data_IF_358539793023
#
_entry.id   IF_358539793023
#
_cell.length_a   1.000
_cell.length_b   1.000
_cell.length_c   1.000
_cell.angle_alpha   90.00
_cell.angle_beta   90.00
_cell.angle_gamma   90.00
#
_symmetry.space_group_name_H-M   'P 1'
#
loop_
_entity.id
_entity.type
_entity.pdbx_description
1 polymer ?
#
# COMPACT_ATOMS: atom_id res chain seq x y z
N UNK A 1 8.41 23.14 19.11
CA UNK A 1 7.84 21.69 18.50
C UNK A 1 8.87 19.92 17.94
N UNK A 2 7.95 19.32 18.60
CA UNK A 2 8.31 18.29 18.92
C UNK A 2 8.12 17.55 17.04
N UNK A 3 9.25 16.54 16.86
CA UNK A 3 8.92 15.97 15.77
C UNK A 3 8.28 14.62 15.96
N UNK A 4 7.64 14.12 16.78
CA UNK A 4 6.69 13.56 16.84
C UNK A 4 5.28 14.17 16.34
N UNK A 5 5.16 14.85 16.66
CA UNK A 5 3.79 15.60 16.25
C UNK A 5 3.86 16.04 14.65
N UNK A 6 4.60 16.74 14.32
CA UNK A 6 4.88 17.06 13.29
C UNK A 6 4.92 15.60 12.04
N UNK A 7 4.91 14.37 12.20
CA UNK A 7 5.17 13.12 11.50
C UNK A 7 3.48 13.09 12.00
N UNK A 8 3.11 12.62 12.91
CA UNK A 8 1.65 12.07 12.79
C UNK A 8 0.61 13.67 12.59
N UNK A 9 0.70 14.66 11.77
CA UNK A 9 0.32 15.61 11.35
C UNK A 9 0.42 15.52 9.59
N UNK A 10 1.40 14.77 9.35
CA UNK A 10 1.81 14.48 8.14
C UNK A 10 1.31 12.87 7.24
N UNK A 11 1.23 12.03 8.52
CA UNK A 11 0.26 10.97 8.92
C UNK A 11 -1.29 10.93 8.57
N UNK A 12 -1.77 12.11 8.52
CA UNK A 12 -3.19 12.14 9.09
C UNK A 12 -4.18 11.94 8.01
N UNK A 13 -3.62 11.23 6.85
CA UNK A 13 -4.51 10.52 5.90
C UNK A 13 -3.66 10.05 4.68
N UNK A 14 -3.04 9.16 4.99
CA UNK A 14 -2.32 8.11 4.12
C UNK A 14 -3.51 7.48 3.25
N UNK A 15 -4.88 7.83 3.59
CA UNK A 15 -5.52 6.88 2.60
C UNK A 15 -5.77 8.24 1.42
N UNK A 16 -5.82 9.40 2.09
CA UNK A 16 -5.90 10.25 0.53
C UNK A 16 -4.14 10.75 -0.37
N UNK A 17 -3.53 10.04 -0.30
CA UNK A 17 -2.43 9.81 -0.97
C UNK A 17 -2.11 8.46 -1.79
N UNK A 18 -3.19 7.26 -1.11
CA UNK A 18 -3.90 6.38 -1.95
C UNK A 18 -4.17 6.38 -3.33
N UNK A 19 -3.66 6.84 -4.90
CA UNK A 19 -4.02 7.07 -6.20
C UNK A 19 -4.38 5.26 -6.52
N UNK A 20 -5.56 5.18 -7.83
CA UNK A 20 -5.91 4.14 -8.71
C UNK A 20 -4.97 4.26 -9.88
N UNK A 21 -4.32 3.61 -10.09
CA UNK A 21 -3.49 3.94 -11.44
C UNK A 21 -3.63 2.26 -12.36
N UNK A 22 -3.98 2.06 -13.42
CA UNK A 22 -3.64 0.96 -13.94
C UNK A 22 -4.18 -0.53 -13.50
N UNK A 23 -5.27 -0.40 -12.34
CA UNK A 23 -5.58 -1.28 -11.45
C UNK A 23 -4.80 -1.59 -10.25
N UNK A 24 -4.13 -0.48 -10.40
CA UNK A 24 -2.61 -0.73 -9.28
C UNK A 24 -3.48 0.10 -7.95
N UNK A 25 -3.32 0.00 -6.84
CA UNK A 25 -3.15 0.85 -5.59
C UNK A 25 -1.74 1.82 -5.69
N UNK A 26 -1.52 2.74 -5.85
CA UNK A 26 -0.11 3.26 -5.46
C UNK A 26 -0.14 4.66 -4.91
N UNK A 27 1.00 4.70 -4.40
CA UNK A 27 1.51 5.60 -4.02
C UNK A 27 2.60 6.56 -4.37
N UNK A 28 3.00 7.97 -4.20
CA UNK A 28 3.71 8.44 -5.41
C UNK A 28 5.15 8.57 -4.59
N UNK A 29 6.46 8.56 -5.16
CA UNK A 29 7.70 8.84 -4.82
C UNK A 29 7.92 10.02 -4.07
N UNK A 30 7.32 11.08 -3.92
CA UNK A 30 7.01 12.25 -3.15
C UNK A 30 6.38 11.94 -1.85
N UNK A 31 5.20 11.46 -2.15
CA UNK A 31 4.61 10.71 -0.77
C UNK A 31 5.12 9.76 -0.09
N UNK A 32 5.96 8.85 -0.87
CA UNK A 32 6.39 7.81 -0.08
C UNK A 32 7.54 8.39 0.62
N UNK A 33 8.14 9.21 0.16
CA UNK A 33 9.13 10.32 0.88
C UNK A 33 9.04 10.83 2.19
N UNK A 34 7.84 11.62 1.85
CA UNK A 34 7.32 12.46 2.76
C UNK A 34 6.85 11.57 3.63
N UNK A 35 5.99 10.10 3.91
CA UNK A 35 5.88 9.48 4.83
C UNK A 35 6.91 8.50 5.02
N UNK A 36 7.99 8.32 4.50
CA UNK A 36 9.19 7.79 5.54
C UNK A 36 10.11 8.67 5.89
N UNK A 37 9.79 10.18 5.74
CA UNK A 37 10.95 11.52 6.15
C UNK A 37 12.29 11.62 5.97
N UNK A 38 12.15 11.07 4.27
CA UNK A 38 13.26 11.23 3.76
C UNK A 38 13.11 12.19 2.33
N UNK A 39 13.92 12.35 1.81
CA UNK A 39 13.75 12.97 0.40
C UNK A 39 13.54 11.91 -0.70
N UNK A 40 12.92 12.66 -1.49
CA UNK A 40 12.57 12.24 -3.06
C UNK A 40 13.43 11.33 -3.74
N UNK A 41 14.57 12.02 -3.57
CA UNK A 41 15.94 11.66 -4.23
C UNK A 41 16.43 10.01 -3.49
N UNK A 42 16.22 10.35 -2.28
CA UNK A 42 16.71 9.07 -1.53
C UNK A 42 16.41 7.81 -1.76
N UNK A 43 14.73 8.27 -2.05
CA UNK A 43 13.65 6.78 -2.36
C UNK A 43 14.31 6.59 -3.97
N UNK A 44 14.32 7.38 -4.88
CA UNK A 44 15.02 7.48 -6.44
C UNK A 44 16.43 6.83 -5.88
N UNK A 45 17.10 6.87 -5.82
CA UNK A 45 18.54 6.24 -5.43
C UNK A 45 18.69 4.86 -5.20
N UNK A 46 17.53 5.14 -4.13
CA UNK A 46 17.52 3.33 -3.49
C UNK A 46 17.11 2.49 -4.70
N UNK A 47 15.59 3.06 -5.52
CA UNK A 47 15.48 2.12 -6.47
C UNK A 47 16.99 1.70 -7.75
N UNK A 48 17.46 3.25 -8.49
CA UNK A 48 18.40 3.05 -9.27
C UNK A 48 19.39 2.34 -8.81
N UNK A 49 20.21 1.91 -7.53
CA UNK A 49 20.93 1.18 -6.92
C UNK A 49 20.90 -0.27 -6.41
N UNK A 50 19.49 -0.81 -6.62
CA UNK A 50 18.64 -2.10 -6.49
C UNK A 50 18.17 -2.12 -7.77
N UNK A 51 18.27 -2.17 -9.06
CA UNK A 51 17.05 -2.47 -10.11
C UNK A 51 16.59 -3.75 -10.29
N UNK A 52 17.20 -4.38 -9.95
CA UNK A 52 16.79 -6.65 -9.67
C UNK A 52 15.46 -6.67 -9.04
N UNK A 53 15.69 -5.58 -7.48
CA UNK A 53 14.60 -5.73 -6.72
C UNK A 53 13.37 -5.19 -7.18
N UNK A 54 13.37 -3.94 -8.12
CA UNK A 54 11.99 -3.34 -8.15
C UNK A 54 11.50 -3.66 -9.88
N UNK A 55 11.20 -5.10 -9.87
CA UNK A 55 10.07 -5.14 -11.50
C UNK A 55 8.84 -4.00 -11.16
N UNK A 56 8.54 -4.09 -12.65
CA UNK A 56 7.41 -3.15 -13.20
C UNK A 56 6.42 -3.27 -12.70
N UNK A 57 5.87 -4.31 -11.80
CA UNK A 57 4.66 -4.33 -11.15
C UNK A 57 5.37 -4.27 -9.61
N UNK A 58 6.16 -3.69 -8.83
CA UNK A 58 6.62 -3.12 -8.02
C UNK A 58 6.62 -1.52 -8.05
N UNK A 59 6.92 -1.17 -9.05
CA UNK A 59 7.20 0.31 -9.49
C UNK A 59 6.72 0.07 -10.83
N UNK A 60 6.67 1.86 -11.10
CA UNK A 60 6.01 2.36 -12.60
C UNK A 60 6.37 3.41 -12.57
N UNK A 61 7.26 4.26 -14.08
CA UNK A 61 6.55 5.74 -14.32
C UNK A 61 5.48 5.88 -14.59
N UNK A 62 4.80 6.85 -14.23
CA UNK A 62 3.76 7.03 -14.75
C UNK A 62 3.68 8.09 -15.98
N UNK A 63 2.79 8.05 -16.88
CA UNK A 63 2.41 8.92 -18.12
C UNK A 63 2.17 9.86 -17.81
N UNK A 64 2.05 11.30 -18.91
CA UNK A 64 2.07 12.50 -18.55
C UNK A 64 0.41 12.95 -18.66
N UNK A 65 -0.46 12.09 -18.86
CA UNK A 65 -1.66 11.68 -18.87
C UNK A 65 -2.20 11.34 -17.69
N UNK A 66 -1.87 10.25 -17.49
CA UNK A 66 -2.01 9.68 -16.12
C UNK A 66 -1.35 10.51 -14.89
N UNK A 67 -0.44 11.17 -15.31
CA UNK A 67 -0.15 12.57 -13.80
C UNK A 67 -1.25 13.53 -13.68
N UNK A 68 -1.79 13.96 -14.99
CA UNK A 68 -2.85 15.14 -15.26
C UNK A 68 -4.37 14.66 -14.59
N UNK A 69 -4.79 13.63 -14.74
CA UNK A 69 -6.07 12.50 -14.65
C UNK A 69 -5.80 12.61 -12.67
N UNK A 70 -4.56 12.06 -12.22
CA UNK A 70 -3.95 12.36 -10.75
C UNK A 70 -4.61 13.37 -10.41
N UNK A 71 -3.90 14.82 -10.82
CA UNK A 71 -3.89 16.09 -10.03
C UNK A 71 -5.34 16.24 -10.61
N UNK A 72 -6.22 16.01 -10.94
CA UNK A 72 -7.36 16.74 -11.16
C UNK A 72 -8.80 15.87 -9.83
N UNK A 73 -8.27 14.36 -9.87
CA UNK A 73 -8.67 13.52 -8.79
C UNK A 73 -8.29 13.61 -7.21
N UNK A 74 -7.16 14.07 -7.29
CA UNK A 74 -6.43 13.75 -5.80
C UNK A 74 -5.75 15.59 -5.49
N UNK A 75 -6.68 15.67 -4.97
CA UNK A 75 -5.77 17.38 -4.46
C UNK A 75 -4.69 17.50 -3.63
N UNK A 76 -4.32 16.33 -2.78
CA UNK A 76 -3.73 16.07 -2.01
C UNK A 76 -2.31 15.79 -2.23
N UNK A 77 -1.95 15.06 -3.93
CA UNK A 77 -0.78 14.43 -4.20
C UNK A 77 0.11 15.85 -4.35
N UNK A 78 1.44 14.84 -3.73
CA UNK A 78 2.60 16.08 -3.32
C UNK A 78 3.56 15.69 -5.04
N UNK A 79 2.87 16.50 -6.18
CA UNK A 79 3.29 16.43 -7.26
C UNK A 79 3.08 18.20 -8.07
N UNK A 80 4.68 18.29 -8.11
CA UNK A 80 4.34 19.85 -8.65
C UNK A 80 4.44 19.75 -10.51
N UNK A 81 3.75 20.67 -10.92
CA UNK A 81 2.69 20.82 -11.96
C UNK A 81 4.61 21.28 -12.92
N UNK A 82 5.56 22.32 -12.38
CA UNK A 82 7.02 22.65 -12.63
C UNK A 82 7.81 21.28 -12.51
N UNK A 83 7.82 20.11 -12.05
CA UNK A 83 8.87 19.11 -12.24
C UNK A 83 8.39 19.19 -14.00
N UNK A 84 9.91 18.81 -13.96
CA UNK A 84 10.33 18.55 -15.32
C UNK A 84 10.57 16.98 -15.62
N UNK A 85 10.24 15.97 -14.34
CA UNK A 85 10.12 14.26 -14.33
C UNK A 85 9.30 14.32 -13.91
N UNK A 86 8.44 13.24 -14.26
CA UNK A 86 7.37 12.03 -13.93
C UNK A 86 7.88 11.31 -12.84
N UNK A 87 6.73 11.09 -12.17
CA UNK A 87 6.52 11.05 -10.98
C UNK A 87 6.82 9.27 -11.10
N UNK A 88 7.50 8.38 -9.93
CA UNK A 88 7.42 6.92 -10.04
C UNK A 88 5.88 6.51 -9.02
N UNK A 89 5.65 5.88 -9.27
CA UNK A 89 4.34 5.34 -8.38
C UNK A 89 4.85 4.34 -7.78
N UNK A 90 4.62 3.82 -6.80
CA UNK A 90 5.04 1.74 -5.91
C UNK A 90 3.49 1.64 -5.16
N UNK A 91 3.60 0.18 -5.60
CA UNK A 91 2.65 -0.27 -5.48
C UNK A 91 3.17 -0.46 -3.74
N UNK A 92 2.41 -1.28 -3.38
CA UNK A 92 2.18 -1.99 -2.21
C UNK A 92 3.70 -3.19 -1.82
N UNK A 93 3.97 -3.84 -2.77
CA UNK A 93 5.21 -4.60 -3.02
C UNK A 93 6.44 -3.82 -3.04
N UNK A 94 6.39 -2.52 -3.97
CA UNK A 94 7.38 -1.52 -4.03
C UNK A 94 7.82 -0.94 -2.46
N UNK A 95 6.84 -0.64 -1.94
CA UNK A 95 6.75 -0.12 -0.48
C UNK A 95 7.53 -1.30 0.05
N UNK A 96 7.01 -2.16 0.60
CA UNK A 96 7.63 -3.21 1.14
C UNK A 96 9.24 -3.34 0.62
N UNK A 97 9.74 -3.51 -0.23
CA UNK A 97 10.86 -3.28 -0.95
C UNK A 97 11.93 -2.20 -0.90
N UNK A 98 11.12 -0.80 -0.54
CA UNK A 98 12.06 0.25 -0.31
C UNK A 98 12.15 0.20 1.45
N UNK A 99 11.23 -0.35 2.08
CA UNK A 99 11.30 -0.77 3.82
C UNK A 99 12.55 -1.29 4.14
N UNK A 100 12.33 -2.66 2.93
CA UNK A 100 13.84 -3.44 3.19
C UNK A 100 15.16 -2.83 3.04
N UNK A 101 15.06 -2.08 1.65
CA UNK A 101 16.49 -1.23 1.44
C UNK A 101 16.88 0.11 2.30
N UNK A 102 15.86 1.02 2.83
CA UNK A 102 16.03 2.62 3.72
C UNK A 102 16.47 1.72 4.92
N UNK A 103 15.71 0.86 5.30
CA UNK A 103 16.41 -0.21 6.94
C UNK A 103 15.85 0.82 8.19
N UNK A 104 14.73 2.00 7.37
CA UNK A 104 14.89 3.07 8.71
C UNK A 104 12.98 2.66 9.65
N UNK A 105 13.31 2.17 10.99
CA UNK A 105 12.17 2.29 11.59
C UNK A 105 11.30 2.88 11.55
N UNK A 106 11.32 4.15 10.93
CA UNK A 106 10.69 5.65 10.52
C UNK A 106 9.98 4.60 9.06
N UNK A 107 10.29 3.99 8.03
CA UNK A 107 10.28 3.55 7.02
C UNK A 107 9.25 2.32 6.95
N UNK A 108 9.90 1.63 8.61
CA UNK A 108 9.18 -0.36 8.46
C UNK A 108 7.58 0.15 8.96
N UNK A 109 8.03 1.33 10.17
CA UNK A 109 6.15 2.04 10.89
C UNK A 109 5.44 2.08 9.40
N UNK A 110 5.76 3.18 8.85
CA UNK A 110 4.72 3.63 7.78
C UNK A 110 4.78 3.03 6.73
N UNK A 111 5.81 1.70 6.54
CA UNK A 111 4.97 0.81 5.78
C UNK A 111 3.96 0.12 6.29
N UNK A 112 3.93 -0.50 7.77
CA UNK A 112 2.74 -0.98 7.90
C UNK A 112 1.20 -0.72 8.17
N UNK A 113 1.70 0.96 8.47
CA UNK A 113 0.23 1.67 8.61
C UNK A 113 -0.06 2.20 7.30
N UNK A 114 0.42 2.02 5.95
CA UNK A 114 0.22 2.52 4.69
C UNK A 114 -0.62 0.77 4.30
N UNK A 115 -0.40 0.25 4.81
CA UNK A 115 -1.17 -1.41 4.06
C UNK A 115 -2.11 -1.54 5.22
N UNK A 116 -2.16 -1.14 6.36
CA UNK A 116 -3.47 -1.51 7.40
C UNK A 116 -4.89 -0.18 7.42
N UNK A 117 -4.24 0.70 6.49
CA UNK A 117 -5.16 1.59 6.16
C UNK A 117 -6.03 1.09 4.67
N UNK A 118 -4.82 0.29 3.85
CA UNK A 118 -5.62 -0.45 2.69
C UNK A 118 -6.58 -1.41 2.78
N UNK A 119 -6.64 -1.95 3.80
CA UNK A 119 -7.62 -3.27 4.75
C UNK A 119 -8.98 -2.58 5.13
N UNK A 120 -8.81 -1.31 5.80
CA UNK A 120 -9.96 -0.81 6.33
C UNK A 120 -10.69 -0.18 5.37
N UNK A 121 -10.36 0.16 4.05
CA UNK A 121 -10.85 0.60 3.02
C UNK A 121 -11.71 -0.36 2.11
N UNK A 122 -11.49 -2.12 2.46
CA UNK A 122 -12.50 -2.84 1.96
C UNK A 122 -13.54 -3.21 2.62
N UNK A 123 -13.66 -3.12 4.20
CA UNK A 123 -14.40 -3.27 5.58
C UNK A 123 -15.55 -3.13 4.83
N UNK A 124 -16.19 -1.53 3.98
CA UNK A 124 -17.08 -1.09 3.54
C UNK A 124 -17.71 -1.81 2.72
N UNK A 125 -16.85 -2.73 2.15
CA UNK A 125 -17.34 -3.36 0.35
C UNK A 125 -17.12 -5.22 0.68
N UNK A 126 -16.40 -5.99 1.41
CA UNK A 126 -16.78 -6.91 1.60
C UNK A 126 -16.81 -7.82 2.81
N UNK A 127 -17.35 -7.26 4.18
CA UNK A 127 -17.26 -8.26 4.91
C UNK A 127 -19.16 -8.29 5.04
N UNK A 128 -19.45 -9.38 4.57
CA UNK A 128 -20.79 -9.85 4.45
C UNK A 128 -20.70 -11.04 3.32
N UNK A 129 -19.30 -11.66 3.23
CA UNK A 129 -19.28 -13.37 3.48
C UNK A 129 -19.44 -13.92 4.46
N UNK A 130 -20.58 -14.06 4.54
CA UNK A 130 -21.22 -15.08 5.55
C UNK A 130 -20.02 -16.03 5.25
N UNK A 131 -19.49 -17.11 6.23
CA UNK A 131 -19.29 -18.08 6.13
C UNK A 131 -20.58 -19.00 6.00
N UNK A 132 -20.81 -19.71 5.11
CA UNK A 132 -21.73 -20.58 5.48
C UNK A 132 -20.89 -21.99 5.37
N UNK A 133 -21.33 -22.06 6.63
CA UNK A 133 -21.12 -23.86 7.15
C UNK A 133 -21.37 -24.44 6.32
N UNK A 134 -20.51 -25.28 5.25
CA UNK A 134 -21.16 -26.70 4.51
C UNK A 134 -21.79 -27.21 5.28
N UNK A 135 -22.99 -28.39 4.78
CA UNK A 135 -23.91 -28.85 5.03
C UNK A 135 -23.38 -29.89 6.11
N UNK A 136 -22.02 -30.84 5.72
CA UNK A 136 -21.68 -31.60 6.57
C UNK A 136 -20.85 -31.02 7.57
N UNK A 137 -20.67 -30.42 8.02
CA UNK A 137 -20.08 -29.47 9.16
C UNK A 137 -21.27 -28.94 10.03
N UNK A 138 -22.38 -28.90 9.56
CA UNK A 138 -23.73 -28.37 10.20
C UNK A 138 -24.24 -29.74 11.21
N UNK A 139 -24.09 -31.08 10.27
CA UNK A 139 -24.30 -32.55 11.18
C UNK A 139 -23.59 -32.43 12.12
N UNK A 140 -21.99 -32.25 11.95
CA UNK A 140 -21.21 -32.78 12.49
C UNK A 140 -21.25 -31.83 14.13
N UNK A 141 -22.32 -30.82 13.95
CA UNK A 141 -22.19 -29.50 15.19
C UNK A 141 -23.72 -29.94 15.35
N UNK A 142 -24.37 -30.60 15.45
CA UNK A 142 -25.83 -30.59 15.45
C UNK A 142 -25.76 -32.34 16.16
N UNK A 143 -24.58 -33.00 16.30
CA UNK A 143 -24.02 -34.55 17.45
C UNK A 143 -24.89 -35.31 16.33
N UNK A 144 -25.48 -35.11 14.61
CA UNK A 144 -26.58 -35.67 14.31
C UNK A 144 -25.42 -37.24 13.18
N UNK A 145 -23.85 -36.60 13.15
CA UNK A 145 -23.02 -37.43 12.53
C UNK A 145 -21.21 -37.54 13.42
N UNK A 146 -21.15 -38.56 13.43
CA UNK A 146 -19.62 -38.59 13.99
C UNK A 146 -18.70 -39.34 12.74
N UNK A 147 -17.62 -38.91 11.68
CA UNK A 147 -17.14 -39.58 11.03
C UNK A 147 -16.31 -40.88 11.44
N UNK A 148 -16.56 -41.74 10.83
CA UNK A 148 -16.13 -43.06 11.31
C UNK A 148 -14.32 -43.07 10.59
N UNK A 149 -13.84 -43.14 11.87
CA UNK A 149 -12.28 -43.48 11.42
C UNK A 149 -11.97 -44.62 10.69
N UNK A 150 -11.76 -44.43 9.57
CA UNK A 150 -11.13 -45.41 9.00
C UNK A 150 -9.75 -45.79 9.54
N UNK A 151 -9.24 -46.52 10.82
CA UNK A 151 -7.72 -48.00 10.97
C UNK A 151 -7.81 -48.04 9.85
N UNK A 152 -6.47 -47.94 9.47
CA UNK A 152 -5.49 -48.41 8.41
C UNK A 152 -5.71 -49.67 8.45
#
# INVERSE_FOLDING_TARGET
MNNENTFSILMRNVADRIASVRNHKIILDADVALLYGVETKRINEAVRNNPDKFPSTYMFQLSKDEVEILRTKISSTNYSAKSRSLPYAFTEKGLYMLATILKSKTAINTTFEILAERVKNVHHATVSRKFETPPELLECIKGTWMPRMHST
#
